data_IF_846969408882
#
_entry.id   IF_846969408882
#
_cell.length_a   1.000
_cell.length_b   1.000
_cell.length_c   1.000
_cell.angle_alpha   90.00
_cell.angle_beta   90.00
_cell.angle_gamma   90.00
#
_symmetry.space_group_name_H-M   'P 1'
#
loop_
_entity.id
_entity.type
_entity.pdbx_description
1 polymer ?
#
# COMPACT_ATOMS: atom_id res chain seq x y z
N UNK A 1 -4.23 21.81 5.24
CA UNK A 1 -4.75 20.93 5.83
C UNK A 1 -3.89 19.31 5.58
N UNK A 2 -4.31 18.91 6.77
CA UNK A 2 -3.36 17.41 7.08
C UNK A 2 -4.64 16.27 6.64
N UNK A 3 -3.90 15.50 5.60
CA UNK A 3 -4.55 14.36 5.07
C UNK A 3 -4.26 13.46 5.92
N UNK A 4 -3.20 13.13 6.97
CA UNK A 4 -2.68 12.00 7.49
C UNK A 4 -3.35 11.67 8.79
N UNK A 5 -4.10 10.73 9.21
CA UNK A 5 -3.87 10.03 10.02
C UNK A 5 -3.78 9.11 11.08
N UNK A 6 -3.87 8.86 12.26
CA UNK A 6 -3.44 7.68 13.08
C UNK A 6 -4.17 6.95 14.08
N UNK A 7 -4.54 5.74 13.96
CA UNK A 7 -5.43 5.26 15.20
C UNK A 7 -4.94 5.98 16.82
N UNK A 8 -6.13 6.39 17.89
CA UNK A 8 -5.69 6.56 18.96
C UNK A 8 -6.92 6.47 19.55
N UNK A 9 -7.30 5.43 20.52
CA UNK A 9 -8.20 5.41 21.22
C UNK A 9 -9.96 4.40 20.32
N UNK A 10 -9.41 3.57 19.33
CA UNK A 10 -10.11 3.30 18.50
C UNK A 10 -10.51 4.16 17.17
N UNK A 11 -9.99 5.13 16.89
CA UNK A 11 -10.70 6.65 16.26
C UNK A 11 -8.98 6.41 15.32
N UNK A 12 -9.99 6.85 14.18
CA UNK A 12 -8.74 8.04 13.58
C UNK A 12 -8.40 9.40 13.77
N UNK A 13 -6.92 9.87 14.03
CA UNK A 13 -7.17 11.46 15.04
C UNK A 13 -6.13 12.04 13.53
N UNK A 14 -6.04 13.21 13.66
CA UNK A 14 -4.77 14.04 12.98
C UNK A 14 -3.47 13.60 13.55
N UNK A 15 -2.76 13.54 12.37
CA UNK A 15 -1.07 13.22 12.75
C UNK A 15 -0.29 14.15 13.29
N UNK A 16 -1.23 15.54 12.89
CA UNK A 16 -0.72 16.81 13.32
C UNK A 16 -2.14 17.36 13.79
N UNK A 17 -1.60 18.11 15.22
CA UNK A 17 -2.92 18.69 15.60
C UNK A 17 -3.52 20.05 15.07
N UNK A 18 -4.53 19.69 14.13
CA UNK A 18 -4.86 20.29 12.81
C UNK A 18 -6.22 20.47 13.04
N UNK A 19 -7.27 21.78 12.82
CA UNK A 19 -8.57 21.45 12.93
C UNK A 19 -8.92 20.81 10.90
N UNK A 20 -9.98 19.59 11.38
CA UNK A 20 -9.95 19.32 10.40
C UNK A 20 -11.92 18.75 9.51
N UNK A 21 -12.03 19.12 8.55
CA UNK A 21 -13.03 19.67 8.33
C UNK A 21 -14.37 18.41 8.13
N UNK A 22 -15.53 18.45 8.24
CA UNK A 22 -16.50 18.14 9.40
C UNK A 22 -16.54 16.69 8.69
N UNK A 23 -16.49 17.45 6.69
CA UNK A 23 -16.65 15.81 5.68
C UNK A 23 -15.03 14.97 5.69
N UNK A 24 -14.42 15.29 5.62
CA UNK A 24 -12.93 14.98 5.99
C UNK A 24 -13.33 14.26 7.47
N UNK A 25 -13.58 14.17 8.71
CA UNK A 25 -14.07 13.45 9.63
C UNK A 25 -14.94 12.32 9.66
N UNK A 26 -15.86 12.57 8.74
CA UNK A 26 -16.87 11.47 8.29
C UNK A 26 -16.21 10.66 7.44
N UNK A 27 -15.41 11.24 6.57
CA UNK A 27 -15.10 10.19 5.79
C UNK A 27 -13.81 9.41 6.55
N UNK A 28 -13.45 9.92 7.36
CA UNK A 28 -12.03 9.02 8.25
C UNK A 28 -13.04 7.98 9.45
N UNK A 29 -14.30 8.24 9.63
CA UNK A 29 -14.45 7.47 10.54
C UNK A 29 -15.15 6.37 9.67
N UNK A 30 -15.96 6.57 8.62
CA UNK A 30 -16.34 5.17 7.69
C UNK A 30 -15.06 4.16 6.99
N UNK A 31 -14.10 5.13 6.76
CA UNK A 31 -13.09 4.40 6.37
C UNK A 31 -12.32 3.50 7.82
N UNK A 32 -12.24 3.89 9.09
CA UNK A 32 -11.59 3.25 9.99
C UNK A 32 -13.29 1.99 10.38
N UNK A 33 -14.28 1.93 10.17
CA UNK A 33 -14.94 1.29 10.68
C UNK A 33 -14.69 0.06 8.90
N UNK A 34 -14.45 0.53 8.10
CA UNK A 34 -14.38 -0.39 7.14
C UNK A 34 -13.24 -1.12 6.88
N UNK A 35 -11.56 -0.78 7.46
CA UNK A 35 -10.74 -0.87 8.16
C UNK A 35 -10.93 -2.10 9.48
N UNK A 36 -11.87 -1.87 10.03
CA UNK A 36 -12.07 -3.02 11.43
C UNK A 36 -12.31 -4.10 10.94
N UNK A 37 -13.45 -3.60 9.87
CA UNK A 37 -15.10 -4.95 9.87
C UNK A 37 -13.79 -5.89 8.87
N UNK A 38 -12.90 -5.15 8.14
CA UNK A 38 -12.09 -5.93 6.74
C UNK A 38 -11.19 -7.03 7.67
N UNK A 39 -10.22 -5.91 8.63
CA UNK A 39 -8.96 -6.81 9.17
C UNK A 39 -9.32 -8.03 10.85
N UNK A 40 -11.03 -7.35 10.92
CA UNK A 40 -11.07 -8.61 11.83
C UNK A 40 -12.27 -9.46 11.45
N UNK A 41 -12.22 -9.48 10.27
CA UNK A 41 -13.05 -10.64 9.30
C UNK A 41 -12.39 -12.12 9.94
N UNK A 42 -13.28 -12.80 10.01
CA UNK A 42 -13.23 -14.64 10.39
C UNK A 42 -11.89 -14.86 9.22
N UNK A 43 -11.14 -15.38 9.72
CA UNK A 43 -9.76 -15.79 8.51
C UNK A 43 -9.06 -14.57 7.74
N UNK A 44 -9.64 -13.56 7.92
CA UNK A 44 -9.28 -12.45 6.80
C UNK A 44 -7.31 -13.14 6.98
N UNK A 45 -6.58 -12.81 5.84
CA UNK A 45 -5.76 -13.95 5.66
C UNK A 45 -4.34 -13.24 5.81
N UNK A 46 -4.46 -11.83 6.05
CA UNK A 46 -2.77 -11.26 6.67
C UNK A 46 -2.71 -10.59 7.87
N UNK A 47 -1.60 -11.87 8.56
CA UNK A 47 -1.11 -12.09 9.98
C UNK A 47 -1.24 -10.67 10.26
N UNK A 48 0.09 -10.24 9.20
CA UNK A 48 0.98 -8.65 9.19
C UNK A 48 0.02 -7.43 9.13
N UNK A 49 -0.98 -7.23 8.66
CA UNK A 49 -2.55 -6.22 8.78
C UNK A 49 -2.85 -6.44 10.32
N UNK A 50 -3.58 -7.49 10.98
CA UNK A 50 -3.93 -7.95 11.78
C UNK A 50 -3.13 -7.92 12.96
N UNK A 51 -1.26 -8.19 13.00
CA UNK A 51 -0.48 -7.08 14.03
C UNK A 51 -0.91 -5.63 13.71
N UNK A 52 -0.96 -5.54 12.89
CA UNK A 52 -0.67 -3.94 12.67
C UNK A 52 -1.58 -2.74 13.33
N UNK A 53 -3.08 -3.54 13.22
CA UNK A 53 -3.97 -3.35 14.02
C UNK A 53 -3.82 -3.39 15.95
N UNK A 54 -3.92 -4.33 15.92
CA UNK A 54 -3.61 -4.73 17.12
C UNK A 54 -2.82 -3.80 18.25
N UNK A 55 -1.62 -3.13 17.33
CA UNK A 55 -0.68 -2.49 18.33
C UNK A 55 -1.01 -1.11 17.98
N UNK A 56 -1.79 -0.76 17.00
CA UNK A 56 -2.15 0.81 16.19
C UNK A 56 -1.09 1.15 15.98
N UNK A 57 -0.04 0.33 14.86
CA UNK A 57 0.92 0.83 14.21
C UNK A 57 0.27 0.60 12.88
N UNK A 58 -0.45 2.03 12.40
CA UNK A 58 -0.62 2.17 11.01
C UNK A 58 -0.59 3.68 10.84
N UNK A 59 -0.95 4.41 9.64
CA UNK A 59 -1.35 5.64 9.05
C UNK A 59 -2.22 5.23 7.83
N UNK A 60 -3.25 6.35 8.13
CA UNK A 60 -4.11 6.39 7.13
C UNK A 60 -3.93 7.68 6.30
N UNK A 61 -3.47 7.76 5.13
CA UNK A 61 -4.10 9.00 4.19
C UNK A 61 -5.33 9.28 3.63
N UNK A 62 -6.28 10.20 3.84
CA UNK A 62 -6.86 10.42 2.63
C UNK A 62 -6.81 10.78 1.51
N UNK A 63 -7.45 10.85 0.71
CA UNK A 63 -6.79 11.72 -0.76
C UNK A 63 -7.66 11.55 -2.23
N UNK A 64 -8.37 13.01 -2.51
CA UNK A 64 -9.63 13.22 -3.21
C UNK A 64 -9.71 12.61 -4.32
N UNK A 65 -8.88 11.74 -4.80
CA UNK A 65 -8.99 11.32 -6.55
C UNK A 65 -7.94 10.09 -6.54
N UNK A 66 -8.79 8.90 -6.95
CA UNK A 66 -7.45 7.89 -7.14
C UNK A 66 -7.01 7.71 -9.02
N UNK A 67 -5.97 7.83 -8.80
CA UNK A 67 -5.15 7.64 -10.57
C UNK A 67 -5.46 8.47 -11.33
N UNK A 68 -5.41 9.97 -10.49
CA UNK A 68 -5.01 11.50 -11.42
C UNK A 68 -4.25 11.91 -11.57
N UNK A 69 -3.00 11.52 -10.03
CA UNK A 69 -1.89 11.86 -10.04
C UNK A 69 -1.76 13.60 -9.12
N UNK A 70 -2.97 13.85 -9.18
CA UNK A 70 -3.28 15.24 -7.89
C UNK A 70 -3.10 14.86 -6.75
N UNK A 71 -2.97 14.09 -6.33
CA UNK A 71 -3.14 13.33 -5.07
C UNK A 71 -1.61 13.10 -4.68
N UNK A 72 -0.39 12.63 -6.12
CA UNK A 72 0.17 12.22 -6.16
C UNK A 72 1.68 13.11 -4.84
N UNK A 73 1.56 14.95 -4.96
CA UNK A 73 2.49 15.30 -4.09
C UNK A 73 2.20 15.19 -2.54
N UNK A 74 0.58 14.94 -2.30
CA UNK A 74 0.92 14.48 -0.87
C UNK A 74 1.22 13.31 -0.50
N UNK A 75 0.65 12.10 -1.31
CA UNK A 75 1.11 10.72 -1.02
C UNK A 75 2.34 10.34 -0.87
N UNK A 76 2.87 11.38 -1.65
CA UNK A 76 5.11 11.30 -1.55
C UNK A 76 5.09 11.88 -0.36
N UNK A 77 4.75 13.29 0.12
CA UNK A 77 5.09 13.65 1.81
C UNK A 77 4.84 12.75 2.68
N UNK A 78 3.48 11.82 2.74
CA UNK A 78 2.59 11.31 3.65
C UNK A 78 3.89 9.87 3.74
N UNK A 79 4.30 9.47 2.46
CA UNK A 79 4.89 8.02 2.39
C UNK A 79 6.33 8.31 3.23
N UNK A 80 6.78 9.62 3.19
CA UNK A 80 8.24 9.97 3.53
C UNK A 80 7.84 10.01 5.43
N UNK A 81 6.82 10.54 5.76
CA UNK A 81 6.45 10.87 6.74
C UNK A 81 6.66 9.54 7.36
N UNK A 82 5.94 8.43 7.34
CA UNK A 82 5.57 7.10 7.27
C UNK A 82 6.95 6.58 7.23
N UNK A 83 7.81 6.20 6.51
CA UNK A 83 9.17 5.72 6.24
C UNK A 83 9.92 6.26 7.52
N UNK A 84 10.26 7.55 7.34
CA UNK A 84 11.02 7.86 8.44
C UNK A 84 10.72 7.75 10.24
N UNK A 85 9.17 7.32 10.66
CA UNK A 85 8.44 6.77 11.41
C UNK A 85 9.09 4.93 11.28
N UNK A 86 8.62 4.67 10.55
CA UNK A 86 9.51 3.04 10.18
C UNK A 86 11.08 2.71 10.80
N UNK A 87 11.81 3.57 10.22
CA UNK A 87 13.29 3.71 10.42
C UNK A 87 13.53 3.93 12.27
N UNK A 88 12.81 4.86 12.78
CA UNK A 88 12.49 4.96 14.14
C UNK A 88 11.98 3.93 15.33
N UNK A 89 10.93 3.29 14.35
CA UNK A 89 10.14 2.97 15.30
C UNK A 89 10.58 1.31 15.38
N UNK A 90 10.66 0.75 13.99
CA UNK A 90 11.67 -0.41 13.78
C UNK A 90 10.26 -1.54 13.82
N UNK A 91 9.41 -1.10 13.75
CA UNK A 91 8.16 -2.08 13.61
C UNK A 91 8.21 -3.05 12.78
N UNK A 92 7.91 -4.47 12.37
CA UNK A 92 8.01 -4.91 11.28
C UNK A 92 6.46 -5.32 10.76
N UNK A 93 5.83 -4.63 11.17
CA UNK A 93 4.22 -4.36 11.43
C UNK A 93 3.59 -3.06 10.62
N UNK A 94 4.31 -2.10 10.90
CA UNK A 94 3.76 -0.53 10.69
C UNK A 94 3.50 -0.95 9.00
N UNK A 95 2.37 -0.15 8.83
CA UNK A 95 1.45 -0.01 7.53
C UNK A 95 1.20 1.62 7.35
N UNK A 96 1.01 1.77 5.92
CA UNK A 96 0.59 2.64 5.65
C UNK A 96 -1.03 2.99 5.20
N UNK A 97 -2.01 2.88 4.72
CA UNK A 97 -3.28 3.25 4.16
C UNK A 97 -3.07 4.25 2.97
N UNK A 98 -3.07 4.44 2.17
CA UNK A 98 -3.66 5.73 1.17
C UNK A 98 -4.71 5.11 0.94
N UNK A 99 -5.87 5.99 0.94
CA UNK A 99 -7.41 5.50 0.90
C UNK A 99 -7.72 6.77 0.35
N UNK A 100 -8.70 6.35 -0.99
CA UNK A 100 -9.28 7.87 -2.05
C UNK A 100 -10.80 7.17 -2.35
N UNK A 101 -11.28 8.23 -0.92
CA UNK A 101 -13.23 7.73 -0.95
C UNK A 101 -13.82 7.92 -2.18
N UNK A 102 -13.43 7.58 -3.18
CA UNK A 102 -13.89 8.51 -4.20
C UNK A 102 -15.59 6.93 -4.26
N UNK A 103 -16.33 7.21 -5.18
CA UNK A 103 -17.63 6.52 -5.66
C UNK A 103 -17.53 6.37 -6.73
N UNK A 104 -17.41 4.64 -6.67
CA UNK A 104 -17.25 3.98 -8.27
C UNK A 104 -16.59 2.98 -8.10
N UNK A 105 -17.39 2.00 -9.14
CA UNK A 105 -16.72 0.76 -9.25
C UNK A 105 -15.29 0.67 -10.38
N UNK A 106 -14.19 0.33 -9.81
CA UNK A 106 -13.15 -0.19 -10.93
C UNK A 106 -13.49 -1.75 -11.21
N UNK A 107 -12.97 -2.04 -12.99
CA UNK A 107 -12.44 -3.18 -13.13
C UNK A 107 -10.96 -3.23 -12.65
N UNK A 108 -10.24 -4.62 -12.52
CA UNK A 108 -9.22 -4.79 -11.51
C UNK A 108 -7.76 -4.21 -12.95
N UNK A 109 -8.44 -4.22 -14.07
CA UNK A 109 -7.46 -3.19 -14.99
C UNK A 109 -7.30 -2.05 -15.08
N UNK A 110 -8.73 -1.47 -15.07
CA UNK A 110 -8.53 -0.04 -14.30
C UNK A 110 -8.19 0.20 -13.06
N UNK A 111 -8.47 -0.62 -11.94
CA UNK A 111 -7.98 0.12 -10.77
C UNK A 111 -6.50 -0.14 -11.35
N UNK A 112 -5.63 -1.31 -11.61
CA UNK A 112 -3.75 -1.72 -12.18
C UNK A 112 -3.80 -0.20 -12.60
N UNK A 113 -4.33 -0.12 -13.87
CA UNK A 113 -3.60 1.51 -14.70
C UNK A 113 -3.77 2.32 -13.79
N UNK A 114 -4.48 2.86 -13.01
CA UNK A 114 -4.38 4.14 -12.00
C UNK A 114 -3.75 3.99 -10.97
N UNK A 115 -3.64 2.65 -10.20
CA UNK A 115 -2.55 2.43 -9.42
C UNK A 115 -1.20 3.04 -9.41
N UNK A 116 -0.54 2.09 -11.09
CA UNK A 116 0.24 2.60 -11.57
C UNK A 116 0.62 4.16 -12.27
N UNK A 117 -0.61 4.79 -12.38
CA UNK A 117 -0.37 6.08 -12.94
C UNK A 117 0.18 6.89 -11.50
N UNK A 118 -0.78 6.49 -10.39
CA UNK A 118 -0.69 7.60 -9.18
C UNK A 118 0.74 7.20 -8.52
N UNK A 119 0.90 5.93 -8.22
CA UNK A 119 3.15 5.78 -7.97
C UNK A 119 3.66 6.66 -9.08
N UNK A 120 3.69 6.61 -10.51
CA UNK A 120 4.89 7.03 -11.16
C UNK A 120 4.66 8.35 -10.79
N UNK A 121 3.33 9.31 -10.69
CA UNK A 121 3.18 10.56 -10.30
C UNK A 121 3.53 11.28 -9.15
N UNK A 122 3.77 10.03 -7.80
CA UNK A 122 4.34 10.08 -6.93
C UNK A 122 5.83 10.85 -7.05
N UNK A 123 6.36 9.41 -7.96
CA UNK A 123 7.90 9.41 -7.70
C UNK A 123 8.35 10.54 -8.40
N UNK A 124 7.61 11.27 -9.42
CA UNK A 124 7.95 12.18 -10.53
C UNK A 124 8.05 14.12 -9.92
N UNK A 125 6.95 13.50 -8.73
CA UNK A 125 7.08 14.94 -7.60
C UNK A 125 7.99 15.26 -6.79
N UNK A 126 8.88 14.14 -6.43
CA UNK A 126 9.93 14.46 -5.58
C UNK A 126 10.89 14.97 -6.35
N UNK A 127 11.09 14.00 -8.09
CA UNK A 127 12.11 14.36 -8.70
C UNK A 127 11.64 16.26 -8.98
N UNK A 128 10.95 16.48 -9.30
CA UNK A 128 10.33 18.03 -9.21
C UNK A 128 11.18 18.70 -8.12
N UNK A 129 11.14 18.49 -6.97
CA UNK A 129 11.41 19.43 -6.03
C UNK A 129 13.15 19.23 -5.81
N UNK A 130 13.03 18.35 -6.91
CA UNK A 130 15.14 18.61 -6.91
C UNK A 130 15.50 17.38 -6.50
N UNK A 131 14.86 16.52 -5.86
CA UNK A 131 15.85 15.05 -5.89
C UNK A 131 16.02 14.28 -7.31
N UNK A 132 17.57 14.00 -7.09
CA UNK A 132 17.64 13.01 -8.29
C UNK A 132 16.72 12.10 -8.18
N UNK A 133 15.78 11.19 -9.29
CA UNK A 133 15.12 10.06 -9.17
C UNK A 133 16.05 8.65 -8.78
N UNK A 134 17.24 8.65 -9.01
CA UNK A 134 18.30 7.46 -8.75
C UNK A 134 19.03 7.86 -7.45
N UNK A 135 18.98 8.73 -6.83
CA UNK A 135 19.39 9.30 -5.39
C UNK A 135 18.19 8.77 -4.09
N UNK A 136 16.51 8.83 -4.62
CA UNK A 136 15.48 8.38 -4.30
C UNK A 136 15.16 7.48 -4.54
N UNK A 137 15.63 6.19 -5.10
CA UNK A 137 15.73 5.09 -5.39
C UNK A 137 16.39 4.38 -4.12
N UNK A 138 15.68 2.83 -4.24
CA UNK A 138 16.43 1.86 -2.77
C UNK A 138 17.66 1.12 -3.60
N UNK A 139 18.53 1.24 -3.18
CA UNK A 139 19.81 0.76 -3.78
C UNK A 139 19.94 -0.89 -4.26
N UNK A 140 18.96 -1.29 -3.16
CA UNK A 140 18.97 -3.23 -3.35
C UNK A 140 17.86 -3.10 -5.13
N UNK A 141 17.12 -2.38 -5.30
CA UNK A 141 16.20 -2.72 -6.22
C UNK A 141 16.37 -1.60 -7.88
N UNK A 142 16.38 -2.64 -8.89
CA UNK A 142 16.35 -1.83 -10.35
C UNK A 142 15.15 -0.74 -10.31
N UNK A 143 15.17 0.52 -10.21
CA UNK A 143 14.60 1.55 -11.09
C UNK A 143 13.46 1.32 -12.24
N UNK A 144 13.96 0.29 -12.92
CA UNK A 144 13.29 -0.05 -14.55
C UNK A 144 12.96 -0.95 -14.52
N UNK A 145 11.51 -0.53 -14.57
CA UNK A 145 10.23 -1.44 -14.85
C UNK A 145 10.19 -2.55 -15.56
N UNK A 146 10.96 -2.60 -16.44
CA UNK A 146 11.16 -4.09 -17.35
C UNK A 146 11.97 -4.97 -16.60
N UNK A 147 12.60 -4.69 -15.51
CA UNK A 147 14.01 -5.48 -14.33
C UNK A 147 12.95 -6.02 -13.91
N UNK A 148 13.24 -7.53 -13.44
CA UNK A 148 12.28 -8.63 -12.44
C UNK A 148 12.72 -8.03 -11.47
N UNK A 149 14.26 -7.46 -10.65
CA UNK A 149 14.27 -6.68 -9.70
C UNK A 149 13.46 -5.20 -8.99
N UNK A 150 12.71 -4.59 -9.68
CA UNK A 150 11.73 -3.62 -9.95
C UNK A 150 11.26 -3.79 -8.59
N UNK A 151 11.25 -2.80 -8.02
CA UNK A 151 10.13 -2.48 -6.61
C UNK A 151 9.87 -0.99 -6.63
N UNK A 152 8.83 -0.60 -6.57
CA UNK A 152 8.16 0.71 -6.49
C UNK A 152 9.20 1.39 -5.22
N UNK A 153 10.46 2.42 -5.22
CA UNK A 153 11.02 2.95 -4.43
C UNK A 153 10.62 4.68 -4.17
N UNK A 154 10.83 5.45 -2.91
CA UNK A 154 11.04 6.73 -2.67
C UNK A 154 11.58 7.35 -1.75
N UNK A 155 12.13 8.09 -1.97
CA UNK A 155 13.31 8.59 -0.60
C UNK A 155 14.00 7.65 -0.19
N UNK A 156 14.87 6.86 -1.02
CA UNK A 156 15.60 5.89 -1.04
C UNK A 156 15.54 4.44 0.12
N UNK A 157 14.20 3.99 -0.18
CA UNK A 157 13.22 3.07 0.29
C UNK A 157 12.35 2.47 -0.17
N UNK A 158 12.39 0.99 -0.62
CA UNK A 158 11.16 0.37 -1.29
C UNK A 158 10.47 -0.02 -0.68
N UNK A 159 9.23 0.03 -1.55
CA UNK A 159 7.89 -0.48 -0.94
C UNK A 159 7.27 -1.24 -1.44
N UNK A 160 6.74 -2.64 -0.88
CA UNK A 160 5.74 -3.40 -1.27
C UNK A 160 4.20 -3.09 -0.92
N UNK A 161 3.40 -2.58 -2.18
CA UNK A 161 2.12 -2.18 -2.50
C UNK A 161 1.07 -3.25 -2.62
N UNK A 162 0.36 -3.12 -1.59
CA UNK A 162 -1.18 -3.84 -1.71
C UNK A 162 -2.11 -3.00 -2.35
N UNK A 163 -2.63 -2.87 -3.37
CA UNK A 163 -4.45 -2.49 -3.85
C UNK A 163 -4.95 -2.99 -3.46
N UNK A 164 -6.11 -2.35 -2.93
CA UNK A 164 -7.40 -2.95 -2.64
C UNK A 164 -8.23 -2.04 -3.44
N UNK A 165 -9.39 -3.09 -3.69
CA UNK A 165 -10.95 -1.82 -4.18
C UNK A 165 -12.14 -2.68 -4.47
N UNK A 166 -13.37 -2.20 -4.31
CA UNK A 166 -14.65 -2.63 -4.27
C UNK A 166 -14.63 -3.87 -5.32
N UNK A 167 -14.10 -3.80 -6.78
CA UNK A 167 -14.51 -5.06 -7.64
C UNK A 167 -12.85 -5.97 -7.65
N UNK A 168 -12.47 -6.17 -6.87
CA UNK A 168 -11.38 -7.05 -6.56
C UNK A 168 -12.18 -8.39 -6.61
N UNK A 169 -11.60 -9.46 -7.78
CA UNK A 169 -11.96 -10.73 -7.74
C UNK A 169 -11.72 -11.39 -6.78
N UNK A 170 -10.14 -11.11 -5.80
CA UNK A 170 -10.01 -11.71 -4.44
C UNK A 170 -10.19 -11.16 -3.38
N UNK A 171 -11.31 -12.15 -2.64
CA UNK A 171 -11.96 -11.63 -1.71
C UNK A 171 -11.26 -10.05 -0.21
N UNK A 172 -9.78 -11.14 -0.10
CA UNK A 172 -9.14 -10.63 0.51
C UNK A 172 -8.40 -9.05 0.25
N UNK A 173 -9.18 -8.57 -1.11
CA UNK A 173 -8.39 -7.40 -1.59
C UNK A 173 -9.73 -6.37 -2.05
N UNK A 174 -10.91 -7.03 -1.19
CA UNK A 174 -12.33 -5.99 -1.54
C UNK A 174 -12.12 -4.94 -0.62
N UNK A 175 -12.04 -3.66 -0.51
CA UNK A 175 -12.48 -2.64 -0.07
C UNK A 175 -13.25 -1.59 -0.24
N UNK A 176 -14.18 -0.71 -0.26
CA UNK A 176 -15.30 0.10 -0.44
C UNK A 176 -14.42 1.05 -1.02
N UNK A 177 -13.85 1.46 -1.14
CA UNK A 177 -12.62 2.61 -1.24
C UNK A 177 -11.20 2.24 -2.16
N UNK A 178 -11.16 2.99 -3.50
CA UNK A 178 -9.53 2.49 -3.96
C UNK A 178 -8.74 2.69 -2.70
N UNK A 179 -7.60 1.62 -2.43
CA UNK A 179 -6.92 1.68 -1.66
C UNK A 179 -5.14 1.54 -1.87
N UNK A 180 -4.24 1.84 -1.93
CA UNK A 180 -3.21 1.33 -1.54
C UNK A 180 -2.29 1.05 -0.34
N UNK A 181 -2.10 -0.21 0.39
CA UNK A 181 -1.27 -0.32 1.50
C UNK A 181 0.44 0.05 1.16
N UNK A 182 1.42 0.37 1.77
CA UNK A 182 2.27 0.37 1.95
C UNK A 182 2.63 0.10 3.15
N UNK A 183 4.16 -0.70 2.78
CA UNK A 183 5.09 -1.84 3.59
C UNK A 183 6.43 -1.58 3.21
N UNK A 184 7.26 -1.09 4.00
CA UNK A 184 8.31 -0.78 3.77
C UNK A 184 9.09 -2.65 3.52
N UNK A 185 9.50 -2.68 2.83
CA UNK A 185 10.37 -3.56 2.40
C UNK A 185 11.15 -3.88 3.46
N UNK A 186 11.99 -3.09 4.11
CA UNK A 186 13.17 -3.63 5.28
C UNK A 186 12.31 -4.50 5.84
N UNK A 187 10.90 -4.33 6.41
CA UNK A 187 10.31 -5.27 7.27
C UNK A 187 9.82 -6.88 7.05
N UNK A 188 10.25 -7.24 5.36
CA UNK A 188 10.02 -8.49 5.44
C UNK A 188 11.15 -9.25 5.87
N UNK A 189 12.33 -8.17 5.23
CA UNK A 189 14.13 -8.81 5.44
C UNK A 189 13.94 -8.97 7.21
N UNK A 190 13.69 -8.00 7.95
CA UNK A 190 13.85 -8.36 9.18
C UNK A 190 13.13 -9.57 9.97
N UNK A 191 11.50 -10.24 9.15
CA UNK A 191 10.56 -10.78 9.48
C UNK A 191 11.65 -12.40 8.77
N UNK A 192 12.18 -11.96 7.95
CA UNK A 192 13.21 -13.42 7.46
C UNK A 192 14.23 -14.23 8.72
N UNK A 193 14.86 -12.84 8.68
CA UNK A 193 16.25 -13.06 9.98
C UNK A 193 15.80 -12.98 11.35
N UNK A 194 14.59 -12.88 11.39
CA UNK A 194 14.16 -12.98 12.86
C UNK A 194 13.28 -14.84 12.69
N UNK A 195 13.27 -15.34 11.59
CA UNK A 195 12.55 -16.74 10.95
C UNK A 195 10.80 -16.75 11.28
N UNK A 196 10.75 -15.37 11.39
CA UNK A 196 8.84 -15.30 11.50
C UNK A 196 8.25 -15.23 10.71
N UNK A 197 9.01 -15.21 9.12
CA UNK A 197 8.61 -15.00 7.91
C UNK A 197 7.97 -16.39 7.18
N UNK A 198 8.56 -17.03 7.34
CA UNK A 198 7.77 -18.63 6.77
C UNK A 198 6.46 -19.11 7.38
N UNK A 199 6.99 -18.98 8.75
CA UNK A 199 5.67 -19.17 9.31
C UNK A 199 4.29 -18.59 9.06
N UNK A 200 4.57 -17.47 8.94
CA UNK A 200 3.39 -16.10 8.75
C UNK A 200 2.53 -16.54 7.30
N UNK A 201 3.75 -16.98 6.18
CA UNK A 201 3.21 -16.94 4.88
C UNK A 201 2.33 -18.18 5.26
N UNK A 202 2.72 -19.18 5.85
CA UNK A 202 1.84 -20.42 5.86
C UNK A 202 0.89 -20.10 6.27
N UNK A 203 0.29 -19.50 7.44
CA UNK A 203 -0.88 -19.43 8.22
C UNK A 203 -1.50 -18.44 7.04
N UNK A 204 -1.15 -17.42 6.31
CA UNK A 204 -1.83 -16.23 5.40
C UNK A 204 -2.40 -17.36 4.24
N UNK A 205 -1.72 -18.75 3.90
CA UNK A 205 -1.99 -19.52 2.74
C UNK A 205 -3.22 -20.37 3.13
N UNK A 206 -2.91 -20.45 4.41
CA UNK A 206 -4.48 -21.83 5.01
C UNK A 206 -5.40 -20.99 5.52
N UNK A 207 -5.88 -19.62 6.03
CA UNK A 207 -6.53 -18.57 6.17
C UNK A 207 -7.36 -18.53 4.42
N UNK A 208 -6.22 -17.72 3.67
CA UNK A 208 -6.75 -17.21 2.54
C UNK A 208 -7.51 -18.33 1.41
N UNK A 209 -6.79 -19.26 2.26
CA UNK A 209 -8.07 -21.07 1.27
C UNK A 209 -9.25 -21.20 1.69
N UNK A 210 -9.04 -20.79 3.52
CA UNK A 210 -10.33 -20.73 3.76
C UNK A 210 -11.65 -19.16 3.75
N UNK A 211 -10.76 -18.14 3.17
CA UNK A 211 -11.35 -16.79 3.05
C UNK A 211 -12.00 -17.06 1.69
N UNK A 212 -11.20 -17.36 0.81
CA UNK A 212 -11.66 -17.56 -1.00
C UNK A 212 -11.82 -18.65 -1.23
N UNK A 213 -11.45 -19.94 -0.19
CA UNK A 213 -11.99 -21.37 -1.21
C UNK A 213 -10.15 -21.59 -2.33
N UNK A 214 -9.55 -20.73 -2.39
CA UNK A 214 -8.24 -20.99 -3.29
C UNK A 214 -7.29 -19.65 -2.55
N UNK A 215 -5.65 -20.37 -2.93
CA UNK A 215 -4.58 -19.43 -2.57
C UNK A 215 -4.18 -18.65 -3.35
N UNK A 216 -3.87 -17.47 -2.89
CA UNK A 216 -3.44 -16.41 -4.27
C UNK A 216 -1.86 -17.29 -5.02
N UNK A 217 -2.12 -17.17 -5.94
CA UNK A 217 -1.29 -17.80 -7.30
C UNK A 217 -0.03 -17.16 -6.84
N UNK A 218 -0.32 -15.66 -6.87
CA UNK A 218 0.66 -14.52 -6.61
C UNK A 218 1.72 -14.55 -5.68
N UNK A 219 1.04 -15.13 -4.45
CA UNK A 219 1.80 -14.75 -3.36
C UNK A 219 2.70 -16.29 -3.34
N UNK A 220 3.20 -17.16 -3.96
CA UNK A 220 4.15 -18.37 -3.78
C UNK A 220 5.59 -18.04 -3.84
N UNK A 221 5.99 -16.84 -4.05
CA UNK A 221 7.54 -16.39 -4.34
C UNK A 221 7.57 -15.64 -4.37
N UNK A 222 7.81 -14.91 -2.97
CA UNK A 222 8.28 -13.84 -2.36
C UNK A 222 9.91 -13.86 -2.48
N UNK A 223 10.17 -12.85 -2.62
CA UNK A 223 11.55 -12.65 -3.06
C UNK A 223 12.45 -13.47 -4.10
N UNK A 224 11.31 -14.37 -4.98
CA UNK A 224 12.01 -15.03 -6.29
C UNK A 224 11.66 -14.48 -7.36
N UNK A 225 10.23 -13.80 -7.64
CA UNK A 225 9.50 -13.63 -8.56
C UNK A 225 9.51 -11.59 -8.59
N UNK A 226 8.79 -11.28 -9.57
CA UNK A 226 8.64 -9.89 -9.75
C UNK A 226 7.34 -9.24 -8.76
N UNK A 227 8.27 -9.07 -7.85
CA UNK A 227 6.86 -8.23 -6.54
C UNK A 227 6.26 -7.30 -6.94
N UNK A 228 6.26 -6.55 -8.47
CA UNK A 228 5.36 -5.77 -9.09
C UNK A 228 4.32 -6.20 -9.40
N UNK A 229 4.06 -7.23 -10.10
CA UNK A 229 2.80 -8.07 -10.96
C UNK A 229 2.06 -8.19 -9.75
N UNK A 230 2.16 -8.25 -8.28
CA UNK A 230 0.96 -8.27 -7.36
C UNK A 230 0.24 -7.22 -6.90
N UNK A 231 1.01 -6.10 -7.27
CA UNK A 231 0.62 -4.89 -6.36
C UNK A 231 -0.64 -4.48 -6.78
N UNK A 232 -1.46 -4.81 -7.66
CA UNK A 232 -3.01 -4.30 -8.08
C UNK A 232 -3.50 -5.36 -7.48
N UNK A 233 -3.47 -6.59 -7.31
CA UNK A 233 -3.91 -7.97 -6.74
C UNK A 233 -4.96 -8.80 -7.55
N UNK A 234 -4.35 -7.92 -9.13
CA UNK A 234 -5.24 -8.74 -10.45
C UNK A 234 -4.59 -10.24 -11.06
N UNK A 235 -4.83 -11.29 -11.21
CA UNK A 235 -3.71 -12.25 -11.71
C UNK A 235 -3.19 -12.01 -13.39
N UNK A 236 -2.44 -11.57 -13.27
CA UNK A 236 -1.59 -11.09 -14.34
C UNK A 236 -0.81 -12.24 -14.74
N UNK A 237 -0.75 -12.32 -16.38
CA UNK A 237 -0.29 -13.05 -16.62
C UNK A 237 1.19 -13.55 -16.93
N UNK A 238 2.22 -14.32 -17.57
CA UNK A 238 3.64 -14.89 -17.28
C UNK A 238 4.24 -13.49 -17.80
N UNK A 239 3.82 -13.03 -18.94
CA UNK A 239 4.09 -11.64 -20.13
C UNK A 239 4.07 -10.23 -19.54
N UNK A 240 3.14 -10.49 -18.61
CA UNK A 240 2.96 -8.72 -17.84
C UNK A 240 4.06 -8.09 -17.87
N UNK A 241 3.64 -6.72 -18.13
CA UNK A 241 4.73 -5.78 -18.20
C UNK A 241 4.05 -4.69 -16.99
N UNK A 242 5.31 -4.23 -16.57
CA UNK A 242 4.64 -2.78 -15.45
C UNK A 242 4.24 -2.17 -16.36
N UNK A 243 3.50 -1.41 -15.96
CA UNK A 243 3.01 0.12 -16.49
C UNK A 243 3.40 0.73 -15.71
N UNK A 244 4.86 1.16 -14.76
CA UNK A 244 5.28 2.07 -13.95
C UNK A 244 5.90 3.06 -15.25
N UNK A 245 5.88 4.59 -15.03
CA UNK A 245 6.62 5.39 -15.62
C UNK A 245 7.34 6.52 -14.86
N UNK A 246 8.80 7.01 -15.46
CA UNK A 246 9.53 7.57 -15.39
C UNK A 246 8.80 9.45 -15.72
N UNK A 247 8.37 10.38 -15.29
CA UNK A 247 8.42 11.58 -15.76
C UNK A 247 6.70 11.52 -15.66
N UNK A 248 5.98 10.50 -15.32
CA UNK A 248 4.41 10.93 -15.27
C UNK A 248 3.77 11.96 -14.90
N UNK A 249 2.78 12.50 -15.33
CA UNK A 249 2.19 13.98 -14.82
C UNK A 249 0.78 13.65 -14.67
N UNK A 250 0.20 14.26 -13.55
CA UNK A 250 -1.26 14.63 -12.98
C UNK A 250 -2.10 15.05 -14.48
N UNK A 251 -3.37 13.74 -14.58
CA UNK A 251 -3.66 14.16 -15.59
C UNK A 251 -5.20 15.66 -15.24
#
# INVERSE_FOLDING_TARGET
MSTLFIPKDGRLVPFRDSPVEADLRRSADEVAQSMERMVNSEDYPCIAAIRSFAKDEYYVGLYPSFGTGRSAGQLARDLLVYRDHHRESRSPYLSFWAVFPETGEFTEAEFETRLWHELSCAVSHEVRNGNDPMSSWDPAFSPHPEDRNFCFSLGGSAFFVVGLHAGSSRVSRRFPHPTLIFNVYEQFTQLMDEGKYDPMVRINRLKDLRFQGTVNPMAEKYGVEWEAIQFSGSENPSDWKCPFQHGAKPK
#
